data_IF_531745135824
#
_entry.id   IF_531745135824
#
_cell.length_a   1.000
_cell.length_b   1.000
_cell.length_c   1.000
_cell.angle_alpha   90.00
_cell.angle_beta   90.00
_cell.angle_gamma   90.00
#
_symmetry.space_group_name_H-M   'P 1'
#
loop_
_entity.id
_entity.type
_entity.pdbx_description
1 polymer ?
#
# COMPACT_ATOMS: atom_id res chain seq x y z
N UNK A 1 -38.84 0.32 -3.49
CA UNK A 1 -37.98 0.41 -2.43
C UNK A 1 -36.84 1.53 -2.78
N UNK A 2 -36.53 2.45 -2.21
CA UNK A 2 -35.26 3.54 -2.62
C UNK A 2 -33.99 2.62 -2.72
N UNK A 3 -33.17 2.91 -3.43
CA UNK A 3 -31.66 2.03 -3.82
C UNK A 3 -30.73 1.97 -2.52
N UNK A 4 -29.87 1.63 -1.77
CA UNK A 4 -28.65 1.61 -1.09
C UNK A 4 -27.71 2.66 -1.92
N UNK A 5 -27.68 3.65 -0.87
CA UNK A 5 -26.21 4.74 -0.90
C UNK A 5 -25.46 4.75 0.39
N UNK A 6 -24.47 4.67 -0.04
CA UNK A 6 -23.29 5.10 1.14
C UNK A 6 -23.34 6.32 1.53
N UNK A 7 -23.18 6.49 2.77
CA UNK A 7 -23.21 8.28 2.95
C UNK A 7 -22.19 8.87 3.08
N UNK A 8 -20.86 7.93 2.50
CA UNK A 8 -19.25 8.16 3.21
C UNK A 8 -18.56 8.55 1.60
N UNK A 9 -19.28 7.74 0.43
CA UNK A 9 -18.81 7.60 -0.58
C UNK A 9 -17.86 8.27 -1.21
N UNK A 10 -17.92 9.63 -1.21
CA UNK A 10 -16.58 10.88 -1.01
C UNK A 10 -15.24 10.83 -0.77
N UNK A 11 -15.46 10.08 0.87
CA UNK A 11 -14.16 9.67 1.52
C UNK A 11 -13.92 8.29 1.11
N UNK A 12 -14.59 7.28 0.98
CA UNK A 12 -13.97 6.39 0.54
C UNK A 12 -13.04 6.14 -0.64
N UNK A 13 -13.72 6.88 -1.28
CA UNK A 13 -13.07 7.40 -2.83
C UNK A 13 -11.98 8.08 -2.85
N UNK A 14 -11.56 9.01 -1.38
CA UNK A 14 -10.26 9.81 -1.31
C UNK A 14 -9.59 8.70 -0.52
N UNK A 15 -10.14 7.44 0.13
CA UNK A 15 -8.81 6.74 0.83
C UNK A 15 -8.09 5.83 -0.30
N UNK A 16 -9.35 5.29 -0.92
CA UNK A 16 -8.65 4.27 -2.10
C UNK A 16 -7.36 5.21 -2.74
N UNK A 17 -7.87 6.70 -3.16
CA UNK A 17 -7.08 7.22 -4.17
C UNK A 17 -5.36 7.54 -2.84
N UNK A 18 -5.72 7.72 -1.59
CA UNK A 18 -4.52 7.99 -1.04
C UNK A 18 -3.32 6.68 -0.27
N UNK A 19 -4.30 5.39 -0.28
CA UNK A 19 -4.24 4.44 -0.63
C UNK A 19 -3.22 3.97 -1.92
N UNK A 20 -3.72 4.22 -3.10
CA UNK A 20 -2.72 4.46 -3.78
C UNK A 20 -2.10 4.81 -4.27
N UNK A 21 -1.61 6.48 -4.13
CA UNK A 21 -0.51 7.55 -3.89
C UNK A 21 0.56 6.83 -3.19
N UNK A 22 0.07 6.22 -2.12
CA UNK A 22 0.89 5.61 -0.92
C UNK A 22 1.71 4.78 -1.55
N UNK A 23 0.95 3.37 -2.36
CA UNK A 23 1.81 2.56 -2.67
C UNK A 23 3.03 3.19 -4.08
N UNK A 24 2.13 3.93 -4.59
CA UNK A 24 3.85 4.90 -5.78
C UNK A 24 4.68 5.01 -5.05
N UNK A 25 4.38 5.83 -4.10
CA UNK A 25 5.56 6.75 -3.50
C UNK A 25 6.40 5.31 -2.44
N UNK A 26 6.19 4.42 -1.90
CA UNK A 26 6.84 3.32 -1.56
C UNK A 26 7.72 2.67 -2.57
N UNK A 27 6.93 2.55 -3.84
CA UNK A 27 7.66 1.80 -4.63
C UNK A 27 8.83 2.64 -5.56
N UNK A 28 8.62 3.88 -5.33
CA UNK A 28 9.31 4.95 -5.95
C UNK A 28 10.86 4.80 -5.11
N UNK A 29 10.47 5.00 -4.14
CA UNK A 29 11.50 4.83 -2.54
C UNK A 29 12.12 3.72 -2.95
N UNK A 30 11.36 2.49 -3.08
CA UNK A 30 12.15 0.85 -3.04
C UNK A 30 12.97 1.47 -4.43
N UNK A 31 12.84 1.50 -5.87
CA UNK A 31 13.72 1.10 -6.63
C UNK A 31 15.03 2.57 -6.31
N UNK A 32 14.23 3.69 -6.05
CA UNK A 32 15.74 4.69 -4.98
C UNK A 32 17.01 3.93 -4.79
N UNK A 33 15.88 2.98 -3.54
CA UNK A 33 17.23 2.13 -2.54
C UNK A 33 18.07 1.48 -3.59
N UNK A 34 17.68 0.37 -4.12
CA UNK A 34 18.12 -0.26 -5.42
C UNK A 34 19.09 0.04 -5.90
N UNK A 35 18.49 1.48 -7.00
CA UNK A 35 19.87 2.55 -7.45
C UNK A 35 20.97 2.96 -6.42
N UNK A 36 20.82 3.33 -5.50
CA UNK A 36 22.16 3.54 -4.29
C UNK A 36 22.43 2.48 -3.84
N UNK A 37 22.08 1.14 -3.98
CA UNK A 37 22.85 0.11 -3.94
C UNK A 37 23.83 -0.76 -4.89
N UNK A 38 22.87 -0.40 -6.25
CA UNK A 38 23.71 -0.56 -7.60
C UNK A 38 25.00 0.27 -7.08
N UNK A 39 24.26 1.36 -7.34
CA UNK A 39 26.02 2.39 -7.27
C UNK A 39 26.82 2.32 -5.75
N UNK A 40 26.36 1.93 -4.64
CA UNK A 40 27.62 1.78 -3.94
C UNK A 40 28.62 0.28 -4.50
N UNK A 41 28.03 -0.56 -4.94
CA UNK A 41 28.67 -1.92 -5.33
C UNK A 41 29.62 -1.61 -6.61
N UNK A 42 28.76 -0.67 -7.34
CA UNK A 42 29.69 -0.33 -8.68
C UNK A 42 30.88 0.60 -7.68
N UNK A 43 30.74 1.54 -6.84
CA UNK A 43 32.55 2.42 -6.82
C UNK A 43 33.16 1.32 -5.62
N UNK A 44 32.30 0.19 -5.52
CA UNK A 44 33.17 -1.13 -4.52
C UNK A 44 33.93 -1.75 -5.52
N UNK A 45 33.52 -1.68 -6.34
CA UNK A 45 33.99 -2.72 -7.94
C UNK A 45 35.26 -2.14 -7.82
N UNK A 46 35.17 -0.42 -8.48
CA UNK A 46 36.01 0.38 -8.35
C UNK A 46 37.21 0.49 -7.38
N UNK A 47 36.74 0.29 -6.49
CA UNK A 47 37.86 0.29 -5.69
C UNK A 47 38.61 -1.02 -5.11
N UNK A 48 37.83 -2.08 -5.82
CA UNK A 48 39.01 -3.27 -5.72
C UNK A 48 39.65 -3.20 -6.79
N UNK A 49 39.26 -2.33 -7.86
CA UNK A 49 40.25 -2.85 -8.69
C UNK A 49 41.52 -2.09 -8.66
N UNK A 50 40.97 -1.08 -7.98
CA UNK A 50 42.32 0.10 -7.90
C UNK A 50 43.63 -0.38 -6.92
N UNK A 51 43.29 -1.45 -5.72
CA UNK A 51 43.37 -2.61 -5.32
C UNK A 51 44.71 -3.19 -5.70
N UNK A 52 44.05 -3.91 -6.70
CA UNK A 52 44.62 -4.89 -7.73
C UNK A 52 45.31 -4.23 -8.53
N UNK A 53 45.23 -3.22 -9.23
CA UNK A 53 46.01 -2.46 -10.07
C UNK A 53 47.48 -1.71 -9.14
N UNK A 54 47.31 -1.57 -7.35
CA UNK A 54 48.14 -1.38 -6.42
C UNK A 54 49.16 -2.66 -6.34
N UNK A 55 49.12 -3.57 -6.43
CA UNK A 55 49.43 -4.91 -5.95
C UNK A 55 50.27 -4.87 -7.21
N UNK A 56 49.86 -5.01 -8.26
CA UNK A 56 50.60 -5.19 -9.90
C UNK A 56 51.73 -4.61 -9.69
N UNK A 57 51.78 -3.74 -9.18
CA UNK A 57 53.25 -2.53 -8.90
C UNK A 57 53.60 -2.66 -8.03
N UNK A 58 53.74 -3.85 -7.10
CA UNK A 58 54.59 -3.91 -5.59
C UNK A 58 56.09 -3.97 -5.70
N UNK A 59 56.20 -3.85 -7.15
CA UNK A 59 58.02 -4.40 -7.63
C UNK A 59 58.49 -3.19 -7.95
N UNK A 60 57.66 -1.71 -8.34
CA UNK A 60 58.28 -0.60 -8.30
C UNK A 60 57.56 -0.01 -9.62
N UNK A 61 56.91 1.41 -9.13
CA UNK A 61 56.21 2.41 -10.36
C UNK A 61 56.56 3.70 -10.27
N UNK A 62 56.66 4.37 -11.53
CA UNK A 62 56.88 6.02 -11.35
C UNK A 62 56.64 6.82 -10.32
N UNK A 63 56.72 7.05 -9.58
CA UNK A 63 56.16 8.39 -9.09
C UNK A 63 54.67 8.93 -9.28
N UNK A 64 54.60 9.37 -10.74
CA UNK A 64 54.17 9.86 -10.97
C UNK A 64 52.32 8.83 -11.42
N UNK A 65 52.98 7.89 -11.79
CA UNK A 65 51.62 6.78 -11.26
C UNK A 65 51.22 6.31 -9.37
N UNK A 66 52.52 6.46 -8.83
CA UNK A 66 51.68 6.15 -7.27
C UNK A 66 50.66 7.11 -7.30
N UNK A 67 51.21 8.73 -7.03
CA UNK A 67 50.69 10.33 -6.88
C UNK A 67 48.98 10.05 -7.45
N UNK A 68 48.82 9.50 -8.91
CA UNK A 68 47.72 9.53 -9.90
C UNK A 68 46.84 8.10 -9.18
N UNK A 69 47.03 7.35 -8.89
CA UNK A 69 46.72 6.30 -8.05
C UNK A 69 46.47 7.00 -6.55
N UNK A 70 46.88 7.38 -5.70
CA UNK A 70 46.59 8.19 -4.43
C UNK A 70 45.65 9.39 -4.72
N UNK A 71 45.45 9.90 -6.02
CA UNK A 71 44.72 10.78 -6.06
C UNK A 71 43.40 9.87 -6.39
N UNK A 72 43.69 9.05 -7.04
CA UNK A 72 42.12 7.85 -7.39
C UNK A 72 41.71 7.81 -6.52
N UNK A 73 42.63 7.13 -5.71
CA UNK A 73 42.30 6.57 -4.51
C UNK A 73 40.92 7.11 -3.27
N UNK A 74 41.63 8.45 -3.31
CA UNK A 74 41.11 9.37 -2.77
C UNK A 74 39.51 10.25 -3.30
N UNK A 75 39.73 10.11 -4.27
CA UNK A 75 38.48 10.37 -4.92
C UNK A 75 37.07 9.30 -4.78
N UNK A 76 37.72 7.84 -5.10
CA UNK A 76 36.58 6.61 -5.30
C UNK A 76 36.42 6.47 -3.33
N UNK A 77 36.77 6.40 -2.53
CA UNK A 77 36.97 6.58 -1.40
C UNK A 77 36.16 7.49 -1.03
N UNK A 78 36.31 9.43 -1.06
CA UNK A 78 34.71 10.09 -1.13
C UNK A 78 33.83 10.06 -1.59
N UNK A 79 33.82 9.07 -2.70
CA UNK A 79 32.19 8.77 -3.62
C UNK A 79 31.92 7.51 -2.85
N UNK A 80 32.36 6.63 -2.22
CA UNK A 80 32.18 5.63 -1.56
C UNK A 80 31.41 6.02 -0.18
N UNK A 81 31.90 6.83 0.27
CA UNK A 81 31.11 7.46 1.56
C UNK A 81 30.22 8.07 0.89
N UNK A 82 29.94 8.74 0.65
CA UNK A 82 29.22 9.81 -0.06
C UNK A 82 27.62 8.33 -0.54
N UNK A 83 28.18 7.39 -1.62
CA UNK A 83 27.25 6.36 -1.56
C UNK A 83 26.56 5.51 -0.58
N UNK A 84 27.22 5.59 0.49
CA UNK A 84 26.76 4.43 1.33
C UNK A 84 25.89 5.48 2.18
N UNK A 85 26.02 6.58 2.79
CA UNK A 85 25.22 7.71 3.41
C UNK A 85 23.76 8.20 2.09
N UNK A 86 23.50 8.14 0.76
CA UNK A 86 22.70 7.64 -0.03
C UNK A 86 21.64 6.51 -0.18
N UNK A 87 22.66 5.44 0.55
CA UNK A 87 21.34 4.53 0.74
C UNK A 87 21.36 4.26 2.47
N UNK A 88 21.63 4.79 3.31
CA UNK A 88 21.01 4.94 4.06
C UNK A 88 19.72 6.16 4.34
N UNK A 89 19.48 7.19 3.41
CA UNK A 89 18.39 8.35 3.68
C UNK A 89 17.69 7.50 2.60
N UNK A 90 18.11 6.80 1.29
CA UNK A 90 17.27 5.89 0.53
C UNK A 90 16.34 5.04 1.65
N UNK A 91 16.92 4.60 2.13
CA UNK A 91 16.65 3.19 3.05
C UNK A 91 15.62 3.95 4.49
N UNK A 92 16.22 4.97 5.08
CA UNK A 92 15.16 5.52 5.78
C UNK A 92 13.68 5.85 4.86
N UNK A 93 13.29 6.53 3.41
CA UNK A 93 12.69 6.77 2.67
C UNK A 93 11.99 5.62 2.70
N UNK A 94 11.97 4.66 2.73
CA UNK A 94 11.36 3.19 2.13
C UNK A 94 11.09 3.21 3.24
N UNK A 95 10.94 3.25 4.43
CA UNK A 95 10.91 2.95 5.86
C UNK A 95 9.63 4.13 5.97
N UNK A 96 9.86 5.14 5.69
CA UNK A 96 8.59 5.84 5.86
C UNK A 96 7.76 6.23 5.20
N UNK A 97 7.83 5.81 3.79
CA UNK A 97 6.95 5.29 3.02
C UNK A 97 6.15 4.34 2.96
N UNK A 98 6.64 2.99 3.92
CA UNK A 98 6.06 2.41 4.32
C UNK A 98 5.05 2.11 5.37
N UNK A 99 5.58 2.99 6.32
CA UNK A 99 4.61 3.38 7.10
C UNK A 99 3.59 4.30 6.99
N UNK A 100 3.54 5.49 6.02
CA UNK A 100 2.53 5.99 5.61
C UNK A 100 1.56 4.76 4.51
N UNK A 101 2.29 3.97 4.00
CA UNK A 101 1.27 3.01 3.49
C UNK A 101 0.48 1.64 4.23
N UNK A 102 0.92 1.55 5.22
CA UNK A 102 0.42 0.97 6.21
C UNK A 102 -1.19 1.82 6.60
N UNK A 103 -0.56 2.86 6.84
CA UNK A 103 -2.02 4.18 7.53
C UNK A 103 -2.68 4.11 6.24
N UNK A 104 -2.62 4.43 5.35
CA UNK A 104 -3.42 4.80 4.42
C UNK A 104 -4.08 3.47 3.94
N UNK A 105 -3.59 2.53 3.91
CA UNK A 105 -4.44 0.77 4.01
C UNK A 105 -5.63 1.15 5.42
N UNK A 106 -4.92 1.03 6.69
CA UNK A 106 -5.70 0.65 8.00
C UNK A 106 -6.98 2.05 7.86
N UNK A 107 -6.48 3.25 7.33
CA UNK A 107 -7.53 4.19 6.91
C UNK A 107 -8.76 3.81 5.93
N UNK A 108 -8.56 3.29 4.76
CA UNK A 108 -9.11 2.58 4.38
C UNK A 108 -10.13 1.56 4.31
N UNK A 109 -9.39 0.31 5.26
CA UNK A 109 -9.96 -0.24 5.77
C UNK A 109 -11.28 -0.44 6.86
N UNK A 110 -11.03 0.90 7.73
CA UNK A 110 -12.43 1.74 8.62
C UNK A 110 -13.49 1.83 7.98
N UNK A 111 -13.34 2.53 6.26
CA UNK A 111 -14.02 3.19 5.50
C UNK A 111 -15.17 2.02 4.95
N UNK A 112 -14.28 0.99 4.82
CA UNK A 112 -14.56 -0.32 3.90
C UNK A 112 -15.67 -1.28 4.77
N UNK A 113 -15.10 -1.37 6.28
CA UNK A 113 -15.89 -1.75 7.56
C UNK A 113 -17.06 -0.98 8.16
N UNK A 114 -16.85 0.47 7.45
CA UNK A 114 -18.22 1.17 8.10
C UNK A 114 -19.22 0.82 6.69
N UNK A 115 -18.70 0.67 5.70
CA UNK A 115 -19.31 0.42 4.54
C UNK A 115 -20.72 -0.62 4.74
N UNK A 116 -19.75 -1.92 4.70
CA UNK A 116 -20.62 -3.16 5.17
C UNK A 116 -21.47 -2.90 6.20
N UNK A 117 -21.50 -2.64 7.19
CA UNK A 117 -22.26 -2.20 8.57
C UNK A 117 -23.38 -1.82 8.06
N UNK A 118 -23.09 -0.46 7.52
CA UNK A 118 -24.62 0.18 6.74
C UNK A 118 -25.06 -0.74 5.57
N UNK A 119 -24.44 -1.45 5.09
CA UNK A 119 -25.21 -2.26 4.16
C UNK A 119 -26.05 -3.03 4.78
N UNK A 120 -25.66 -3.75 5.30
CA UNK A 120 -26.30 -4.57 6.66
C UNK A 120 -27.66 -4.32 7.04
N UNK A 121 -27.33 -3.25 7.80
CA UNK A 121 -28.36 -2.30 8.13
C UNK A 121 -29.46 -2.04 7.11
N UNK A 122 -29.25 -1.47 6.02
CA UNK A 122 -30.11 -0.83 5.46
C UNK A 122 -30.82 -2.54 4.30
N UNK A 123 -29.99 -3.60 4.66
CA UNK A 123 -30.71 -5.08 4.07
C UNK A 123 -31.53 -5.66 4.97
N UNK A 124 -31.47 -5.66 6.03
CA UNK A 124 -32.23 -5.93 7.40
C UNK A 124 -33.58 -4.74 7.18
N UNK A 125 -33.08 -3.66 6.97
CA UNK A 125 -34.53 -2.77 7.13
C UNK A 125 -35.51 -3.00 5.70
N UNK A 126 -34.94 -3.33 4.84
CA UNK A 126 -35.68 -4.08 3.67
C UNK A 126 -36.55 -5.32 3.48
N UNK A 127 -35.53 -6.57 4.36
CA UNK A 127 -36.58 -7.82 4.63
C UNK A 127 -37.54 -7.34 5.86
N UNK A 128 -37.11 -6.38 6.76
CA UNK A 128 -38.56 -6.34 7.74
C UNK A 128 -39.58 -5.48 6.74
N UNK A 129 -39.50 -4.22 6.07
CA UNK A 129 -40.43 -3.92 4.94
C UNK A 129 -41.37 -4.59 4.12
N UNK A 130 -40.32 -5.89 3.25
CA UNK A 130 -40.61 -6.87 2.40
C UNK A 130 -41.75 -7.66 3.67
N UNK A 131 -41.33 -8.13 4.61
CA UNK A 131 -41.94 -9.29 5.53
C UNK A 131 -43.39 -8.36 5.77
N UNK A 132 -43.10 -7.18 6.27
CA UNK A 132 -44.89 -6.07 6.69
C UNK A 132 -45.43 -6.32 5.57
N UNK A 133 -44.81 -5.81 4.30
CA UNK A 133 -46.08 -5.95 3.35
C UNK A 133 -46.67 -7.17 2.45
N UNK A 134 -46.22 -8.32 3.38
CA UNK A 134 -46.18 -9.72 2.88
C UNK A 134 -47.44 -10.10 3.97
N UNK A 135 -47.67 -9.64 5.40
CA UNK A 135 -48.19 -9.94 6.32
C UNK A 135 -49.70 -8.81 6.07
N UNK A 136 -48.90 -7.46 5.60
CA UNK A 136 -50.51 -7.00 5.36
C UNK A 136 -51.49 -7.53 4.08
N UNK A 137 -50.43 -8.10 2.96
CA UNK A 137 -51.39 -8.49 2.22
C UNK A 137 -52.14 -10.20 2.75
N UNK A 138 -51.07 -10.69 3.00
CA UNK A 138 -52.20 -11.81 3.89
C UNK A 138 -52.69 -11.49 4.65
N UNK A 139 -53.03 -10.23 5.42
CA UNK A 139 -54.22 -9.93 6.66
C UNK A 139 -55.21 -9.26 5.88
N UNK A 140 -54.77 -8.95 4.51
CA UNK A 140 -56.31 -8.62 3.52
C UNK A 140 -56.84 -9.96 3.40
N UNK A 141 -56.59 -10.49 2.64
CA UNK A 141 -56.65 -12.17 1.99
C UNK A 141 -57.32 -12.88 2.85
N UNK A 142 -56.79 -13.10 4.09
CA UNK A 142 -57.49 -13.40 5.42
C UNK A 142 -59.20 -12.88 6.20
N UNK A 143 -58.67 -11.22 5.81
CA UNK A 143 -60.23 -10.43 6.24
C UNK A 143 -61.12 -10.04 4.83
N UNK A 144 -60.72 -10.54 3.34
CA UNK A 144 -61.24 -10.73 2.25
C UNK A 144 -62.25 -12.29 2.23
N UNK A 145 -61.89 -13.68 3.25
CA UNK A 145 -62.51 -14.74 2.90
C UNK A 145 -63.11 -14.65 4.15
N UNK A 146 -64.04 -14.18 4.90
CA UNK A 146 -64.51 -14.51 5.75
C UNK A 146 -65.96 -15.58 5.58
N UNK A 147 -65.34 -16.42 4.73
CA UNK A 147 -66.97 -17.92 4.31
C UNK A 147 -65.69 -18.66 4.21
N UNK A 148 -65.86 -19.66 4.87
CA UNK A 148 -65.99 -20.88 4.76
C UNK A 148 -66.77 -21.12 6.50
N UNK A 149 -68.42 -21.30 6.42
CA UNK A 149 -68.96 -22.02 7.79
C UNK A 149 -68.60 -23.14 8.32
N UNK A 150 -69.43 -23.11 9.47
CA UNK A 150 -69.26 -24.83 10.34
C UNK A 150 -69.80 -25.91 9.35
N UNK A 151 -68.21 -26.52 9.71
CA UNK A 151 -68.81 -28.04 10.25
C UNK A 151 -69.03 -28.64 11.33
N UNK A 152 -70.56 -28.35 11.71
CA UNK A 152 -71.32 -29.32 12.38
C UNK A 152 -71.42 -30.97 11.66
N UNK A 153 -70.49 -31.98 11.97
CA UNK A 153 -71.59 -33.53 11.73
C UNK A 153 -71.17 -33.86 13.03
N UNK A 154 -72.37 -34.87 13.50
CA UNK A 154 -72.30 -35.51 14.77
C UNK A 154 -71.44 -36.36 15.16
#
# INVERSE_FOLDING_TARGET
MKPFKFTLEAVRTLRNRQEKNALEQYGKAVQAREQALAFLWKTREEMEKIFQERLDLSDGAPASTLAHLEKWTGEVAAREKESVQNVQLASLRVETTWQDLMLARQEREIVEKYLDRQRERYDRALDREEQKTLDELASRQGALNPLTPAFAWN
#
